data_IF_228730289507
#
_entry.id   IF_228730289507
#
_cell.length_a   1.000
_cell.length_b   1.000
_cell.length_c   1.000
_cell.angle_alpha   90.00
_cell.angle_beta   90.00
_cell.angle_gamma   90.00
#
_symmetry.space_group_name_H-M   'P 1'
#
loop_
_entity.id
_entity.type
_entity.pdbx_description
1 polymer ?
#
# COMPACT_ATOMS: atom_id res chain seq x y z
N UNK A 1 23.16 -17.55 -39.66
CA UNK A 1 23.48 -16.95 -38.60
C UNK A 1 23.52 -15.67 -38.35
N UNK A 2 23.55 -14.99 -39.09
CA UNK A 2 23.27 -13.04 -39.05
C UNK A 2 21.33 -12.86 -38.48
N UNK A 3 20.43 -13.53 -39.68
CA UNK A 3 18.90 -12.90 -39.33
C UNK A 3 18.31 -13.98 -37.72
N UNK A 4 19.63 -15.18 -37.19
CA UNK A 4 19.02 -15.42 -35.80
C UNK A 4 19.51 -14.93 -34.64
N UNK A 5 20.97 -13.68 -35.03
CA UNK A 5 21.40 -13.39 -34.07
C UNK A 5 20.55 -11.96 -33.83
N UNK A 6 19.48 -11.49 -35.34
CA UNK A 6 19.02 -10.22 -35.26
C UNK A 6 17.51 -10.46 -34.32
N UNK A 7 16.86 -11.63 -34.45
CA UNK A 7 15.74 -12.40 -34.00
C UNK A 7 15.78 -12.08 -32.63
N UNK A 8 17.25 -13.32 -32.28
CA UNK A 8 17.61 -13.39 -30.65
C UNK A 8 17.71 -11.30 -30.47
N UNK A 9 18.04 -11.20 -30.58
CA UNK A 9 18.39 -9.13 -30.45
C UNK A 9 17.01 -8.34 -29.90
N UNK A 10 16.20 -9.11 -30.97
CA UNK A 10 14.74 -8.05 -30.87
C UNK A 10 14.02 -8.49 -29.83
N UNK A 11 13.66 -10.25 -29.41
CA UNK A 11 13.21 -10.67 -28.32
C UNK A 11 13.55 -10.22 -27.11
N UNK A 12 15.08 -10.00 -27.33
CA UNK A 12 15.76 -9.16 -25.56
C UNK A 12 14.98 -7.95 -25.44
N UNK A 13 15.38 -6.93 -26.63
CA UNK A 13 14.60 -6.00 -26.06
C UNK A 13 13.11 -5.33 -26.17
N UNK A 14 12.10 -6.29 -26.51
CA UNK A 14 11.10 -6.42 -26.13
C UNK A 14 10.90 -6.48 -24.69
N UNK A 15 11.76 -7.66 -24.12
CA UNK A 15 11.42 -8.44 -22.57
C UNK A 15 11.57 -7.14 -21.80
N UNK A 16 13.02 -6.39 -22.21
CA UNK A 16 13.62 -4.87 -21.40
C UNK A 16 12.71 -3.74 -21.03
N UNK A 17 12.02 -4.13 -22.29
CA UNK A 17 10.60 -2.35 -22.10
C UNK A 17 9.52 -3.35 -21.32
N UNK A 18 9.05 -4.12 -20.94
CA UNK A 18 7.95 -4.55 -20.52
C UNK A 18 8.33 -4.99 -18.65
N UNK A 19 9.62 -5.53 -18.61
CA UNK A 19 10.23 -4.99 -17.44
C UNK A 19 10.29 -3.83 -16.60
N UNK A 20 11.02 -2.47 -17.43
CA UNK A 20 11.15 -1.26 -16.97
C UNK A 20 9.24 -1.10 -16.66
N UNK A 21 8.34 -0.91 -17.43
CA UNK A 21 7.29 -0.59 -17.00
C UNK A 21 6.50 -1.57 -15.76
N UNK A 22 6.81 -2.63 -15.52
CA UNK A 22 6.39 -3.24 -14.08
C UNK A 22 7.25 -2.50 -13.33
N UNK A 23 8.92 -1.91 -13.06
CA UNK A 23 9.26 -1.46 -12.53
C UNK A 23 8.49 -0.45 -12.07
N UNK A 24 8.13 0.82 -12.62
CA UNK A 24 7.56 1.73 -12.99
C UNK A 24 6.32 1.91 -12.02
N UNK A 25 5.41 1.40 -12.17
CA UNK A 25 4.10 0.65 -11.74
C UNK A 25 4.34 0.23 -10.28
N UNK A 26 5.26 -0.60 -10.13
CA UNK A 26 5.83 -1.09 -8.49
C UNK A 26 6.52 0.20 -7.82
N UNK A 27 6.78 1.01 -8.38
CA UNK A 27 7.49 2.23 -7.55
C UNK A 27 5.96 2.95 -7.39
N UNK A 28 5.55 3.45 -8.55
CA UNK A 28 3.88 4.19 -7.86
C UNK A 28 3.58 3.64 -6.85
N UNK A 29 3.06 2.42 -6.77
CA UNK A 29 2.25 1.40 -5.85
C UNK A 29 3.13 1.88 -4.24
N UNK A 30 4.73 1.54 -4.32
CA UNK A 30 5.18 2.09 -3.44
C UNK A 30 4.89 3.19 -2.90
N UNK A 31 5.16 4.16 -3.80
CA UNK A 31 4.84 5.87 -3.66
C UNK A 31 3.63 6.17 -2.84
N UNK A 32 2.52 5.28 -3.55
CA UNK A 32 1.27 5.83 -2.53
C UNK A 32 0.78 5.16 -1.39
N UNK A 33 1.55 3.74 -1.25
CA UNK A 33 1.69 3.30 0.08
C UNK A 33 2.08 4.45 1.01
N UNK A 34 3.22 4.35 0.63
CA UNK A 34 4.03 5.99 1.76
C UNK A 34 3.31 6.75 2.06
N UNK A 35 3.08 7.41 0.90
CA UNK A 35 2.81 9.15 1.01
C UNK A 35 1.30 8.96 2.10
N UNK A 36 0.00 8.07 1.41
CA UNK A 36 -1.08 8.47 1.51
C UNK A 36 -1.32 7.36 2.99
N UNK A 37 -0.73 6.13 3.10
CA UNK A 37 -0.95 5.38 4.44
C UNK A 37 -0.02 5.62 5.20
N UNK A 38 1.63 5.95 4.99
CA UNK A 38 2.53 5.58 6.21
C UNK A 38 2.45 6.72 6.49
N UNK A 39 2.69 8.10 6.27
CA UNK A 39 2.45 9.23 6.32
C UNK A 39 1.07 10.19 6.80
N UNK A 40 0.13 9.91 5.47
CA UNK A 40 -0.99 10.79 5.83
C UNK A 40 -1.58 9.75 7.10
N UNK A 41 -2.09 8.91 6.84
CA UNK A 41 -2.83 7.86 7.68
C UNK A 41 -2.41 8.11 8.91
N UNK A 42 -1.42 7.00 9.33
CA UNK A 42 -0.63 6.51 10.40
C UNK A 42 0.22 7.91 11.22
N UNK A 43 0.89 8.69 10.77
CA UNK A 43 1.83 9.30 11.14
C UNK A 43 1.47 11.19 11.27
N UNK A 44 1.25 11.47 10.32
CA UNK A 44 0.60 12.90 10.25
C UNK A 44 -0.38 13.38 10.30
N UNK A 45 -2.00 12.58 10.03
CA UNK A 45 -3.00 12.55 10.18
C UNK A 45 -3.65 13.72 8.95
N UNK A 46 -2.33 13.76 7.78
CA UNK A 46 -2.74 14.64 6.57
C UNK A 46 -3.81 14.08 5.77
N UNK A 47 -5.12 14.12 5.51
CA UNK A 47 -6.47 13.67 4.98
C UNK A 47 -6.46 14.35 3.62
N UNK A 48 -5.64 15.24 3.35
CA UNK A 48 -4.99 15.51 2.16
C UNK A 48 -4.23 14.44 1.28
N UNK A 49 -3.30 13.89 1.91
CA UNK A 49 -2.59 12.90 1.92
C UNK A 49 -3.33 11.45 1.46
N UNK A 50 -4.02 11.20 2.35
CA UNK A 50 -5.27 10.38 2.77
C UNK A 50 -6.31 10.23 1.43
N UNK A 51 -6.55 11.39 1.06
CA UNK A 51 -7.68 11.16 0.03
C UNK A 51 -6.72 11.16 -1.60
N UNK A 52 -5.64 11.51 -1.85
CA UNK A 52 -5.29 11.26 -2.51
C UNK A 52 -5.02 9.97 -3.09
N UNK A 53 -4.56 9.01 -2.11
CA UNK A 53 -3.59 7.70 -2.43
C UNK A 53 -5.03 6.63 -2.13
N UNK A 54 -5.50 7.12 -1.49
CA UNK A 54 -6.94 6.34 -0.43
C UNK A 54 -7.80 5.71 -1.35
N UNK A 55 -8.58 5.47 -2.20
CA UNK A 55 -10.08 5.70 -2.84
C UNK A 55 -11.38 5.01 -1.39
N UNK A 56 -12.26 6.40 -1.65
CA UNK A 56 -13.18 6.48 -0.72
C UNK A 56 -13.60 5.09 -0.40
N UNK A 57 -13.96 4.22 -1.14
CA UNK A 57 -14.60 3.05 -1.04
C UNK A 57 -13.77 1.83 -0.70
N UNK A 58 -12.58 2.54 0.26
CA UNK A 58 -11.51 1.55 0.62
C UNK A 58 -12.16 0.64 2.06
N UNK A 59 -11.94 -0.65 2.09
CA UNK A 59 -12.44 -0.84 3.32
C UNK A 59 -11.31 -1.73 4.08
N UNK A 60 -10.78 -1.75 5.38
CA UNK A 60 -10.27 -2.59 6.28
C UNK A 60 -10.91 -3.89 6.49
N UNK A 61 -10.50 -5.09 6.46
CA UNK A 61 -10.91 -5.85 7.12
C UNK A 61 -10.20 -6.37 8.00
N UNK A 62 -10.84 -7.25 9.32
CA UNK A 62 -10.00 -7.58 10.39
C UNK A 62 -11.01 -8.80 10.65
N UNK A 63 -10.19 -10.23 11.47
CA UNK A 63 -10.63 -11.06 12.27
C UNK A 63 -10.54 -10.99 14.01
N UNK A 64 -11.88 -10.81 14.40
CA UNK A 64 -11.98 -10.70 16.19
C UNK A 64 -11.32 -11.66 16.85
N UNK A 65 -11.77 -11.95 17.74
CA UNK A 65 -11.45 -12.91 19.14
C UNK A 65 -12.05 -14.16 18.81
N UNK A 66 -13.90 -14.46 18.76
CA UNK A 66 -14.66 -14.85 18.24
C UNK A 66 -14.57 -15.59 16.66
N UNK A 67 -13.61 -15.23 15.83
CA UNK A 67 -13.36 -15.21 14.30
C UNK A 67 -14.60 -14.79 13.34
N UNK A 68 -15.33 -13.74 14.23
CA UNK A 68 -16.21 -12.84 13.54
C UNK A 68 -15.32 -11.61 12.47
N UNK A 69 -15.75 -11.63 11.37
CA UNK A 69 -15.28 -10.62 10.34
C UNK A 69 -15.80 -9.01 10.93
N UNK A 70 -14.79 -7.81 11.13
CA UNK A 70 -15.49 -6.89 11.58
C UNK A 70 -14.91 -5.93 9.83
N UNK A 71 -15.28 -4.76 9.92
CA UNK A 71 -14.95 -3.40 8.70
C UNK A 71 -14.86 -2.08 9.51
N UNK A 72 -13.80 -1.86 8.64
CA UNK A 72 -13.22 -0.17 9.38
C UNK A 72 -13.57 0.23 7.66
N UNK A 73 -14.54 1.09 7.08
CA UNK A 73 -14.50 2.08 6.09
C UNK A 73 -13.18 2.86 6.23
N UNK A 74 -12.99 3.65 5.36
CA UNK A 74 -12.00 4.56 5.18
C UNK A 74 -12.53 6.16 5.87
N UNK A 75 -13.70 6.53 6.04
CA UNK A 75 -14.42 7.23 6.32
C UNK A 75 -14.43 7.72 7.47
N UNK A 76 -14.72 6.30 8.61
CA UNK A 76 -14.47 6.19 10.10
C UNK A 76 -12.75 5.87 10.50
N UNK A 77 -12.34 5.78 9.54
CA UNK A 77 -10.78 5.64 9.98
C UNK A 77 -10.44 6.98 9.90
N UNK A 78 -10.59 8.13 8.95
CA UNK A 78 -9.92 9.24 8.81
C UNK A 78 -11.01 10.15 10.27
N UNK A 79 -12.37 9.90 10.72
CA UNK A 79 -12.55 10.17 11.67
C UNK A 79 -11.79 10.41 12.86
N UNK A 80 -11.64 9.35 13.14
CA UNK A 80 -10.59 8.43 14.50
C UNK A 80 -8.84 9.06 14.34
N UNK A 81 -8.50 9.29 13.05
CA UNK A 81 -7.27 10.21 12.71
C UNK A 81 -7.52 11.79 13.09
N UNK A 82 -8.99 12.46 12.66
CA UNK A 82 -8.83 13.67 12.91
C UNK A 82 -8.71 14.08 14.86
N UNK A 83 -10.27 12.81 15.43
CA UNK A 83 -10.03 12.74 16.73
C UNK A 83 -8.30 12.98 17.36
N UNK A 84 -7.23 12.10 16.79
CA UNK A 84 -6.21 12.44 17.18
C UNK A 84 -5.11 13.36 17.48
N UNK A 85 -5.49 13.80 15.45
CA UNK A 85 -4.99 15.48 15.81
C UNK A 85 -5.52 16.17 16.82
N UNK A 86 -6.72 16.54 17.61
CA UNK A 86 -7.25 17.14 18.49
C UNK A 86 -6.97 16.98 19.51
N UNK A 87 -6.39 15.57 20.07
CA UNK A 87 -5.86 14.98 21.19
C UNK A 87 -4.12 15.30 21.24
N UNK A 88 -3.60 16.32 20.28
CA UNK A 88 -2.56 16.03 20.23
C UNK A 88 -1.50 14.78 19.64
N UNK A 89 -2.32 13.65 19.51
CA UNK A 89 -1.52 12.01 19.53
C UNK A 89 -0.80 12.34 18.08
N UNK A 90 -1.38 13.33 17.07
CA UNK A 90 -0.40 13.25 15.72
C UNK A 90 -0.17 14.91 15.55
N UNK A 91 0.83 15.19 14.36
CA UNK A 91 1.73 14.09 13.89
C UNK A 91 2.49 13.09 15.75
N UNK A 92 2.91 11.94 14.76
CA UNK A 92 3.35 10.93 16.00
C UNK A 92 4.93 11.28 16.06
N UNK A 93 5.22 11.50 17.41
CA UNK A 93 6.35 11.96 17.77
C UNK A 93 7.25 10.86 18.49
N UNK A 94 6.25 9.96 19.46
CA UNK A 94 7.12 8.56 19.52
C UNK A 94 6.09 7.69 19.17
N UNK A 95 7.44 6.32 18.58
CA UNK A 95 6.99 5.14 17.89
C UNK A 95 6.48 5.43 16.56
N UNK A 96 7.01 6.02 15.65
CA UNK A 96 6.48 6.09 14.15
C UNK A 96 6.04 5.22 13.30
N UNK A 97 5.13 5.28 12.64
CA UNK A 97 5.14 4.13 12.00
C UNK A 97 5.70 3.77 10.82
N UNK A 98 6.29 2.19 10.50
CA UNK A 98 7.23 2.70 9.04
C UNK A 98 6.87 1.06 8.22
N UNK A 99 6.92 0.81 6.91
CA UNK A 99 6.70 -0.46 6.50
C UNK A 99 7.99 -0.89 5.58
N UNK A 100 7.89 -2.16 5.86
CA UNK A 100 9.12 -2.81 4.85
C UNK A 100 8.06 -3.52 3.62
N UNK A 101 8.11 -3.59 2.34
CA UNK A 101 7.81 -4.17 1.21
C UNK A 101 8.22 -5.61 0.89
N UNK A 102 7.38 -6.66 1.28
CA UNK A 102 7.66 -7.73 1.17
C UNK A 102 7.72 -8.48 -0.38
N UNK A 103 6.28 -7.84 -0.95
CA UNK A 103 5.98 -8.70 -2.45
C UNK A 103 5.49 -7.45 -3.02
N UNK A 104 5.30 -7.19 -4.12
CA UNK A 104 4.24 -6.22 -5.22
C UNK A 104 3.37 -7.21 -6.20
N UNK A 105 2.54 -7.80 -6.46
CA UNK A 105 1.99 -8.22 -7.77
C UNK A 105 1.36 -7.85 -8.67
N UNK A 106 1.08 -7.61 -9.56
CA UNK A 106 0.44 -6.81 -10.70
C UNK A 106 -0.50 -7.16 -11.58
N UNK A 107 -1.11 -7.02 -11.89
CA UNK A 107 -1.94 -7.73 -13.32
C UNK A 107 -2.80 -7.01 -13.83
N UNK A 108 -2.21 -6.06 -15.09
CA UNK A 108 -3.30 -4.88 -15.75
C UNK A 108 -3.19 -4.14 -14.63
N UNK A 109 -4.58 -3.84 -14.61
CA UNK A 109 -5.44 -2.26 -13.68
C UNK A 109 -4.98 -2.85 -11.46
N UNK A 110 -4.98 -4.28 -11.95
CA UNK A 110 -5.21 -4.61 -10.05
C UNK A 110 -3.80 -5.33 -9.47
N UNK A 111 -3.64 -4.83 -8.13
CA UNK A 111 -2.38 -5.06 -7.35
C UNK A 111 -2.33 -5.07 -6.14
N UNK A 112 -1.87 -6.10 -5.70
CA UNK A 112 -1.53 -6.59 -4.04
C UNK A 112 -0.02 -6.22 -3.38
N UNK A 113 -0.09 -5.51 -2.66
CA UNK A 113 1.44 -5.40 -1.99
C UNK A 113 1.23 -6.01 -0.61
N UNK A 114 2.06 -6.81 -0.42
CA UNK A 114 2.41 -8.00 1.18
C UNK A 114 3.51 -6.66 1.64
N UNK A 115 3.57 -6.37 2.99
CA UNK A 115 4.00 -5.28 3.63
C UNK A 115 4.35 -5.63 5.08
N UNK A 116 5.38 -5.78 5.83
CA UNK A 116 5.96 -5.86 7.47
C UNK A 116 5.60 -4.33 7.69
N UNK A 117 4.40 -4.17 8.77
CA UNK A 117 4.12 -2.98 9.24
C UNK A 117 4.91 -3.04 10.75
N UNK A 118 5.89 -1.34 11.00
CA UNK A 118 6.18 -1.40 12.14
C UNK A 118 6.21 -0.42 12.88
N UNK A 119 5.94 -0.19 14.69
CA UNK A 119 5.12 0.64 15.08
C UNK A 119 6.97 0.96 15.99
N UNK A 120 7.40 2.03 15.83
CA UNK A 120 8.90 2.17 16.12
C UNK A 120 9.59 1.19 15.51
N UNK A 121 10.22 0.36 16.34
CA UNK A 121 10.93 -0.64 16.13
C UNK A 121 10.16 -2.31 15.87
N UNK A 122 9.44 -2.29 16.46
CA UNK A 122 8.21 -3.10 16.54
C UNK A 122 7.64 -3.67 15.52
N UNK A 123 8.11 -4.94 14.91
CA UNK A 123 7.16 -5.67 13.60
C UNK A 123 5.86 -6.04 14.76
N UNK A 124 4.48 -5.73 13.81
CA UNK A 124 3.63 -5.64 14.23
C UNK A 124 2.34 -6.34 13.70
N UNK A 125 2.53 -6.48 12.50
CA UNK A 125 1.69 -6.42 11.52
C UNK A 125 2.19 -6.98 10.21
N UNK A 126 1.47 -8.23 9.30
CA UNK A 126 1.75 -8.04 7.79
C UNK A 126 0.40 -8.08 7.27
N UNK A 127 0.38 -6.61 6.42
CA UNK A 127 -0.46 -6.31 5.48
C UNK A 127 -0.52 -6.79 4.15
N UNK A 128 -1.83 -7.42 3.86
CA UNK A 128 -2.14 -7.41 2.44
C UNK A 128 -3.07 -6.39 1.73
N UNK A 129 -2.63 -5.31 1.20
CA UNK A 129 -3.15 -3.95 0.45
C UNK A 129 -3.36 -4.12 -0.79
N UNK A 130 -4.64 -4.33 -0.98
CA UNK A 130 -5.09 -4.11 -2.52
C UNK A 130 -5.12 -2.92 -3.25
N UNK A 131 -5.00 -2.95 -5.22
CA UNK A 131 -4.50 -1.63 -5.21
C UNK A 131 -5.57 -1.66 -6.36
N UNK A 132 -5.89 -0.35 -6.88
CA UNK A 132 -6.28 -0.13 -8.20
C UNK A 132 -5.85 0.66 -8.90
N UNK A 133 -5.58 0.80 -10.68
CA UNK A 133 -5.41 1.97 -11.13
C UNK A 133 -6.22 2.19 -11.68
N UNK A 134 -6.80 3.80 -11.08
CA UNK A 134 -7.36 4.86 -11.70
C UNK A 134 -7.07 5.65 -12.59
N UNK A 135 -7.12 5.70 -14.11
CA UNK A 135 -7.16 7.01 -14.99
C UNK A 135 -5.04 7.19 -14.63
N UNK A 136 -4.50 6.65 -14.15
CA UNK A 136 -2.95 6.22 -14.61
C UNK A 136 -2.58 6.00 -12.41
N UNK A 137 -3.59 6.40 -11.79
CA UNK A 137 -3.15 6.58 -10.72
C UNK A 137 -3.65 5.54 -9.81
N UNK A 138 -2.88 4.84 -9.11
CA UNK A 138 -2.80 3.80 -7.94
C UNK A 138 -3.37 4.28 -7.14
N UNK A 139 -4.67 3.55 -6.24
CA UNK A 139 -5.37 3.64 -4.94
C UNK A 139 -5.23 2.76 -4.62
N UNK A 140 -5.36 2.72 -3.32
CA UNK A 140 -5.70 1.59 -2.14
C UNK A 140 -6.81 1.38 -2.03
N UNK A 141 -7.46 0.09 -2.38
CA UNK A 141 -8.91 -0.08 -2.34
C UNK A 141 -9.55 -0.71 -1.05
N UNK A 142 -8.50 -2.02 -0.54
CA UNK A 142 -8.20 -2.90 0.62
C UNK A 142 -7.31 -3.20 1.34
N UNK A 143 -7.65 -3.17 2.40
CA UNK A 143 -6.68 -4.26 3.35
C UNK A 143 -7.00 -4.99 4.62
N UNK A 144 -6.03 -6.43 4.17
CA UNK A 144 -6.19 -7.52 5.31
C UNK A 144 -4.81 -7.41 6.16
N UNK A 145 -5.17 -8.24 7.24
CA UNK A 145 -3.90 -8.35 7.71
C UNK A 145 -3.62 -9.45 8.93
N UNK A 146 -2.48 -10.14 9.00
CA UNK A 146 -2.23 -10.73 10.34
C UNK A 146 -1.44 -10.21 11.53
N UNK A 147 -1.68 -10.00 12.67
CA UNK A 147 -1.60 -9.48 13.83
C UNK A 147 -0.69 -10.25 14.36
N UNK A 148 0.80 -10.16 14.59
CA UNK A 148 1.80 -10.53 15.11
C UNK A 148 1.25 -10.86 16.53
N UNK A 149 1.75 -12.36 17.64
CA UNK A 149 1.93 -12.13 18.70
C UNK A 149 3.18 -11.20 19.16
N UNK A 150 2.31 -10.75 20.54
CA UNK A 150 2.88 -9.73 21.73
C UNK A 150 4.26 -9.38 22.02
#
# INVERSE_FOLDING_TARGET
>A
MKKICFLVVMLFVINMVSAQDLEVEKQAIKKVIQTSYVEGLQNEGDLTKIDQGIHPGFVLLGIGEEEEMWKLPIGKWKEKTEMKLKEGKLPRKENPVSIKFLSIDITGTAAVAKIEFYVGEKLTYIDYISLYKFKGNWKMVNKIFYKLPS
#
